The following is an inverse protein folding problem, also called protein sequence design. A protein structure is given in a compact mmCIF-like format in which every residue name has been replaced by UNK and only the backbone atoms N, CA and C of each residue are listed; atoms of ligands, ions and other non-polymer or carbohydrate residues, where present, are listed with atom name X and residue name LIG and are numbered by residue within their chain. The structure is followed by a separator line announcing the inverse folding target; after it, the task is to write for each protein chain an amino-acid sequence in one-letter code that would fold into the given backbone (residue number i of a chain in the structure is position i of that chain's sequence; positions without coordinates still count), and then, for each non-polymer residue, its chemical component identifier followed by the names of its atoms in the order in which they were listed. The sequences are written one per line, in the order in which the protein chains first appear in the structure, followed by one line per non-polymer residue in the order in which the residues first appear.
data_IF_150070684898
#
_entry.id   IF_150070684898
#
_cell.length_a   1.000
_cell.length_b   1.000
_cell.length_c   1.000
_cell.angle_alpha   90.00
_cell.angle_beta   90.00
_cell.angle_gamma   90.00
#
_symmetry.space_group_name_H-M   'P 1'
#
loop_
_entity.id
_entity.type
_entity.pdbx_description
1 polymer ?
#
# COMPACT_ATOMS: atom_id res chain seq x y z
N UNK A 1 15.47 8.37 -21.48
CA UNK A 1 14.26 8.10 -20.79
C UNK A 1 14.45 8.42 -19.61
N UNK A 2 14.31 9.49 -18.64
CA UNK A 2 14.13 9.74 -17.56
C UNK A 2 13.61 10.88 -16.83
N UNK A 3 12.37 11.57 -17.16
CA UNK A 3 12.19 12.52 -16.76
C UNK A 3 10.65 12.44 -16.05
N UNK A 4 9.35 11.10 -16.81
CA UNK A 4 8.54 11.18 -16.27
C UNK A 4 8.59 9.94 -14.74
N UNK A 5 9.61 9.27 -15.24
CA UNK A 5 9.72 8.78 -13.20
C UNK A 5 9.99 9.52 -12.18
N UNK A 6 11.11 10.32 -12.39
CA UNK A 6 11.33 11.43 -11.66
C UNK A 6 10.20 11.95 -11.10
N UNK A 7 9.46 12.69 -12.31
CA UNK A 7 8.38 13.25 -11.78
C UNK A 7 7.27 12.65 -10.81
N UNK A 8 6.46 11.57 -11.28
CA UNK A 8 6.23 10.56 -10.50
C UNK A 8 7.21 10.21 -9.38
N UNK A 9 7.77 9.72 -8.77
CA UNK A 9 8.56 10.08 -7.63
C UNK A 9 8.18 11.17 -7.23
N UNK A 10 8.88 12.12 -7.30
CA UNK A 10 8.68 13.40 -6.53
C UNK A 10 7.42 14.04 -6.14
N UNK A 11 6.08 13.83 -7.20
CA UNK A 11 4.79 13.52 -6.61
C UNK A 11 3.79 12.74 -5.55
N UNK A 12 5.31 11.60 -5.46
CA UNK A 12 4.39 10.04 -4.52
C UNK A 12 4.96 10.73 -3.25
N UNK A 13 6.25 11.71 -3.08
CA UNK A 13 6.92 11.76 -2.18
C UNK A 13 6.20 13.57 -1.28
N UNK A 14 5.65 14.48 -2.06
CA UNK A 14 4.86 15.22 -1.98
C UNK A 14 3.24 14.95 -1.52
N UNK A 15 2.80 13.57 -1.96
CA UNK A 15 1.47 13.27 -0.91
C UNK A 15 1.67 11.94 -0.19
N UNK A 16 2.59 11.72 0.25
CA UNK A 16 3.10 11.18 1.85
C UNK A 16 2.34 11.58 2.47
N UNK A 17 2.26 12.78 2.75
CA UNK A 17 1.54 13.27 4.30
C UNK A 17 -0.04 13.04 3.96
N UNK A 18 -0.88 13.47 2.74
CA UNK A 18 -1.91 13.43 1.87
C UNK A 18 -2.27 11.35 2.23
N UNK A 19 -1.32 10.79 1.96
CA UNK A 19 -1.83 8.78 2.22
C UNK A 19 -1.46 8.79 3.33
N UNK A 20 -0.45 9.36 4.46
CA UNK A 20 -0.66 8.95 5.97
C UNK A 20 -2.06 9.73 7.00
N UNK A 21 -2.68 11.12 6.50
CA UNK A 21 -3.94 11.35 6.74
C UNK A 21 -4.86 10.73 6.21
N UNK A 22 -4.89 9.55 5.13
CA UNK A 22 -5.88 8.98 4.91
C UNK A 22 -5.77 8.15 5.24
N UNK A 23 -4.75 7.43 5.76
CA UNK A 23 -4.45 5.98 6.60
C UNK A 23 -5.13 6.09 7.80
N UNK A 24 -5.34 7.23 8.74
CA UNK A 24 -5.68 7.60 9.56
C UNK A 24 -7.32 7.61 9.39
N UNK A 25 -7.32 7.91 9.33
CA UNK A 25 -9.06 7.88 8.44
C UNK A 25 -9.56 6.65 8.04
N UNK A 26 -9.10 5.86 7.28
CA UNK A 26 -9.27 4.72 6.95
C UNK A 26 -9.10 3.58 8.57
N UNK A 27 -8.21 3.95 9.28
CA UNK A 27 -8.06 2.82 10.42
C UNK A 27 -8.70 3.50 11.16
N UNK A 28 -9.79 4.52 11.44
CA UNK A 28 -10.56 4.89 12.34
C UNK A 28 -12.14 4.11 11.97
N UNK A 29 -12.31 3.63 10.94
CA UNK A 29 -13.57 2.70 10.65
C UNK A 29 -13.24 1.45 11.44
N UNK A 30 -14.55 0.65 11.67
CA UNK A 30 -15.07 -0.44 12.67
C UNK A 30 -15.34 -1.69 11.29
N UNK A 31 -15.12 -1.40 10.22
CA UNK A 31 -14.97 -2.46 9.55
C UNK A 31 -14.16 -2.11 8.27
N UNK A 32 -13.00 -2.62 7.60
CA UNK A 32 -12.56 -2.78 6.69
C UNK A 32 -12.75 -4.02 5.94
N UNK A 33 -12.01 -3.67 4.49
CA UNK A 33 -12.02 -4.72 3.46
C UNK A 33 -10.53 -4.62 3.30
N UNK A 34 -9.66 -6.05 3.09
CA UNK A 34 -8.35 -6.36 3.07
C UNK A 34 -8.68 -7.29 2.25
N UNK A 35 -7.68 -6.98 1.32
CA UNK A 35 -7.55 -7.58 -0.43
C UNK A 35 -5.97 -8.02 -0.54
N UNK A 36 -5.17 -9.19 -1.23
CA UNK A 36 -4.10 -9.30 -1.27
C UNK A 36 -3.92 -9.57 -2.75
N UNK A 37 -3.23 -9.11 -3.54
CA UNK A 37 -3.01 -8.89 -4.80
C UNK A 37 -1.33 -9.63 -4.71
N UNK A 38 -1.22 -10.59 -5.04
CA UNK A 38 0.12 -10.78 -6.03
C UNK A 38 0.80 -10.09 -7.64
N UNK A 39 1.71 -9.13 -7.17
CA UNK A 39 2.24 -8.50 -8.66
C UNK A 39 3.94 -8.87 -8.77
N UNK A 40 3.90 -9.28 -10.11
CA UNK A 40 5.57 -9.44 -10.81
C UNK A 40 6.03 -7.55 -10.68
N UNK A 41 7.29 -7.90 -9.85
CA UNK A 41 8.30 -6.72 -9.86
C UNK A 41 9.89 -7.32 -10.39
N UNK A 42 10.01 -6.10 -11.01
CA UNK A 42 11.61 -6.94 -11.46
C UNK A 42 12.93 -6.16 -10.29
N UNK A 43 13.17 -6.84 -9.53
CA UNK A 43 14.23 -6.08 -8.36
C UNK A 43 15.37 -5.46 -9.47
N UNK A 44 15.77 -4.70 -9.18
CA UNK A 44 16.72 -3.69 -9.86
C UNK A 44 18.34 -3.86 -8.26
N UNK A 45 19.00 -4.50 -8.78
CA UNK A 45 19.91 -5.46 -7.59
C UNK A 45 21.24 -5.83 -8.35
N UNK A 46 22.13 -5.81 -7.85
CA UNK A 46 23.52 -6.21 -8.17
C UNK A 46 23.82 -7.44 -8.86
N UNK A 47 23.66 -8.02 -10.12
CA UNK A 47 23.95 -9.12 -10.60
C UNK A 47 22.83 -10.00 -11.17
N UNK A 48 21.61 -9.71 -10.77
CA UNK A 48 20.18 -10.22 -11.12
C UNK A 48 18.80 -9.53 -11.69
N UNK A 49 18.99 -9.50 -12.93
CA UNK A 49 17.18 -9.42 -13.11
C UNK A 49 16.08 -10.01 -13.10
N UNK A 50 16.00 -10.80 -12.38
CA UNK A 50 15.25 -11.74 -12.07
C UNK A 50 13.78 -11.42 -11.17
N UNK A 51 12.69 -12.17 -12.25
CA UNK A 51 11.25 -11.39 -11.71
C UNK A 51 11.29 -11.57 -10.62
N UNK A 52 10.79 -11.02 -9.32
CA UNK A 52 10.33 -11.74 -7.70
C UNK A 52 8.73 -11.29 -7.58
N UNK A 53 8.09 -12.17 -6.70
CA UNK A 53 7.13 -11.86 -6.57
C UNK A 53 6.89 -10.33 -5.54
N UNK A 54 6.19 -9.39 -5.87
CA UNK A 54 6.21 -8.30 -4.45
C UNK A 54 3.98 -9.22 -4.50
N UNK A 55 3.68 -8.13 -3.13
CA UNK A 55 2.35 -8.41 -2.79
C UNK A 55 1.56 -6.96 -2.48
N UNK A 56 0.52 -6.68 -3.06
CA UNK A 56 0.09 -5.42 -2.63
C UNK A 56 -0.87 -5.79 -1.80
N UNK A 57 -1.09 -4.86 -0.89
CA UNK A 57 -2.39 -5.16 -0.08
C UNK A 57 -3.30 -3.98 0.00
N UNK A 58 -4.73 -4.41 -0.42
CA UNK A 58 -5.29 -2.93 -0.41
C UNK A 58 -6.42 -2.98 0.67
N UNK A 59 -6.67 -2.28 1.83
CA UNK A 59 -7.41 -1.56 2.64
C UNK A 59 -8.50 -0.71 2.23
N UNK A 60 -9.43 -1.08 2.22
CA UNK A 60 -10.76 -0.50 1.60
C UNK A 60 -11.91 -0.06 3.10
N UNK A 61 -12.28 0.69 3.35
CA UNK A 61 -13.45 1.26 3.76
C UNK A 61 -14.75 0.68 3.21
N UNK A 62 -15.94 0.37 4.02
CA UNK A 62 -17.05 -0.52 3.38
C UNK A 62 -18.00 0.16 2.24
N UNK A 63 -18.65 0.19 1.61
CA UNK A 63 -19.72 0.93 0.60
C UNK A 63 -20.46 1.85 1.49
N UNK A 64 -20.68 1.53 2.76
CA UNK A 64 -22.00 2.01 3.70
C UNK A 64 -20.94 3.65 4.23
N UNK A 65 -19.81 3.85 4.13
CA UNK A 65 -19.32 4.74 5.07
C UNK A 65 -18.89 5.70 3.91
N UNK A 66 -19.74 7.19 4.56
CA UNK A 66 -19.40 8.77 3.45
C UNK A 66 -17.94 8.75 3.14
N UNK A 67 -17.06 8.23 3.41
CA UNK A 67 -15.46 8.00 3.22
C UNK A 67 -15.45 6.82 2.10
N UNK A 68 -15.25 7.28 0.59
CA UNK A 68 -14.65 6.45 -0.11
C UNK A 68 -13.15 5.93 0.23
N UNK A 69 -12.61 5.03 0.55
CA UNK A 69 -11.08 5.05 0.66
C UNK A 69 -9.97 3.86 0.70
N UNK A 70 -9.43 4.08 -0.38
CA UNK A 70 -8.68 2.82 -0.07
C UNK A 70 -6.95 3.21 -0.06
N UNK A 71 -6.12 2.27 0.89
CA UNK A 71 -4.92 2.61 0.79
C UNK A 71 -4.07 1.11 0.48
N UNK A 72 -2.98 1.27 -0.40
CA UNK A 72 -2.67 0.37 -1.10
C UNK A 72 -0.96 0.08 -0.29
N UNK A 73 -0.81 -0.97 0.36
CA UNK A 73 0.40 -1.05 0.95
C UNK A 73 1.29 -2.40 0.46
N UNK A 74 2.40 -1.73 -0.09
CA UNK A 74 3.50 -2.86 -1.01
C UNK A 74 4.11 -3.68 -0.11
N UNK A 75 4.41 -4.78 -0.32
CA UNK A 75 5.34 -5.71 0.37
C UNK A 75 6.07 -6.56 -0.57
N UNK A 76 7.17 -7.09 -0.10
CA UNK A 76 8.47 -7.88 -0.41
C UNK A 76 8.15 -9.45 -0.07
N UNK A 77 7.02 -9.59 0.51
CA UNK A 77 6.49 -11.00 0.81
C UNK A 77 5.29 -11.16 1.60
N UNK A 78 4.63 -12.56 1.59
CA UNK A 78 3.36 -12.77 1.95
C UNK A 78 3.14 -12.67 3.33
N UNK A 79 4.05 -12.22 4.23
CA UNK A 79 3.59 -12.61 5.88
C UNK A 79 2.36 -11.60 6.30
N UNK A 80 1.95 -12.74 6.99
CA UNK A 80 0.75 -11.74 7.74
C UNK A 80 1.01 -10.71 8.65
N UNK A 81 2.69 -10.78 9.12
CA UNK A 81 3.66 -9.69 9.75
C UNK A 81 2.72 -8.23 9.02
N UNK A 82 2.74 -8.19 7.84
CA UNK A 82 2.73 -7.29 7.44
C UNK A 82 0.96 -6.24 7.45
N UNK A 83 0.21 -7.26 7.49
CA UNK A 83 -1.08 -6.86 7.71
C UNK A 83 -1.10 -6.58 9.63
N UNK A 84 -0.59 -7.81 10.37
CA UNK A 84 -0.71 -6.98 11.66
C UNK A 84 0.51 -5.98 12.39
N UNK A 85 1.71 -5.14 11.29
CA UNK A 85 1.74 -4.02 11.90
C UNK A 85 0.71 -3.45 10.81
N UNK A 86 0.45 -3.01 9.54
CA UNK A 86 -0.35 -1.95 9.27
C UNK A 86 -1.63 -1.97 10.06
N UNK A 87 -2.59 -2.89 10.50
CA UNK A 87 -3.79 -2.94 11.55
C UNK A 87 -3.03 -2.58 13.20
N UNK A 88 -1.65 -2.17 13.13
CA UNK A 88 -1.09 -2.30 14.92
C UNK A 88 -2.37 -1.11 15.59
N UNK A 89 -2.69 -1.26 16.72
CA UNK A 89 -3.64 -0.54 17.17
C UNK A 89 -5.04 -0.62 16.92
N UNK A 90 -5.48 -1.18 15.86
CA UNK A 90 -7.04 -1.12 15.26
C UNK A 90 -7.74 -1.66 15.89
N UNK A 91 -8.97 -1.30 16.21
CA UNK A 91 -10.05 -2.13 17.02
C UNK A 91 -11.39 -2.38 16.40
N UNK A 92 -11.26 -2.76 14.90
CA UNK A 92 -12.33 -3.54 14.65
C UNK A 92 -12.71 -3.09 13.04
#
# INVERSE_FOLDING_TARGET
RSTLSDWIGRCGVELEPLANALKEVVLQQRVLHADETPVTIMRMGENNKKPKKGYVWAYATTQYNPVQAVIYDFQDSRSGQHAEEFLKGWQG
#
